data_IF_847725974605
#
_entry.id   IF_847725974605
#
_cell.length_a   1.000
_cell.length_b   1.000
_cell.length_c   1.000
_cell.angle_alpha   90.00
_cell.angle_beta   90.00
_cell.angle_gamma   90.00
#
_symmetry.space_group_name_H-M   'P 1'
#
loop_
_entity.id
_entity.type
_entity.pdbx_description
1 polymer ?
#
# COMPACT_ATOMS: atom_id res chain seq x y z
N UNK A 1 -7.06 -18.37 22.46
CA UNK A 1 -5.70 -17.93 21.15
C UNK A 1 -4.78 -17.07 21.60
N UNK A 2 -3.26 -17.09 21.66
CA UNK A 2 -2.47 -16.16 21.56
C UNK A 2 -3.23 -14.80 21.12
N UNK A 3 -3.07 -14.92 19.73
CA UNK A 3 -3.66 -13.43 18.78
C UNK A 3 -4.70 -12.70 19.58
N UNK A 4 -5.29 -13.43 20.10
CA UNK A 4 -6.83 -12.91 20.70
C UNK A 4 -6.86 -12.67 22.17
N UNK A 5 -5.55 -13.03 23.03
CA UNK A 5 -5.43 -12.43 24.09
C UNK A 5 -4.35 -10.88 24.01
N UNK A 6 -3.26 -10.99 22.97
CA UNK A 6 -2.84 -9.95 23.20
C UNK A 6 -3.96 -9.18 22.58
N UNK A 7 -4.62 -9.08 21.68
CA UNK A 7 -5.55 -8.45 20.67
C UNK A 7 -6.50 -7.38 22.38
N UNK A 8 -7.00 -8.12 23.25
CA UNK A 8 -8.09 -8.05 24.63
C UNK A 8 -7.02 -7.73 25.46
N UNK A 9 -5.94 -7.37 25.64
CA UNK A 9 -4.80 -6.62 26.26
C UNK A 9 -4.19 -5.48 25.61
N UNK A 10 -4.51 -5.03 24.38
CA UNK A 10 -4.53 -3.36 24.06
C UNK A 10 -5.13 -2.50 24.57
N UNK A 11 -5.26 -1.31 25.25
CA UNK A 11 -6.01 -0.53 25.50
C UNK A 11 -6.97 0.16 24.29
N UNK A 12 -7.77 0.58 24.01
CA UNK A 12 -8.79 1.17 23.15
C UNK A 12 -7.99 2.52 22.15
N UNK A 13 -7.62 3.07 23.43
CA UNK A 13 -6.61 4.34 23.00
C UNK A 13 -5.09 3.45 22.00
N UNK A 14 -4.93 3.01 22.23
CA UNK A 14 -3.89 2.43 21.65
C UNK A 14 -3.85 1.55 20.32
N UNK A 15 -5.29 1.01 19.97
CA UNK A 15 -5.73 0.07 18.86
C UNK A 15 -6.09 1.37 18.36
N UNK A 16 -6.66 2.59 18.84
CA UNK A 16 -7.23 3.84 17.61
C UNK A 16 -6.13 4.48 17.06
N UNK A 17 -4.86 4.51 17.75
CA UNK A 17 -3.29 5.21 17.26
C UNK A 17 -2.80 4.36 16.30
N UNK A 18 -2.90 2.68 16.67
CA UNK A 18 -1.97 2.27 15.56
C UNK A 18 -3.32 2.30 14.28
N UNK A 19 -4.32 2.26 14.15
CA UNK A 19 -5.56 2.09 13.14
C UNK A 19 -5.16 3.42 12.36
N UNK A 20 -4.41 4.89 13.27
CA UNK A 20 -4.26 6.51 12.42
C UNK A 20 -3.39 6.16 11.95
N UNK A 21 -1.96 5.16 12.51
CA UNK A 21 -0.47 5.11 11.87
C UNK A 21 -0.52 4.35 11.00
N UNK A 22 -1.01 3.48 10.50
CA UNK A 22 -1.42 2.49 9.39
C UNK A 22 -2.15 3.58 8.42
N UNK A 23 -2.94 4.38 8.59
CA UNK A 23 -3.47 5.25 7.01
C UNK A 23 -2.03 6.17 7.27
N UNK A 24 -1.68 6.62 8.00
CA UNK A 24 -0.63 7.52 7.67
C UNK A 24 0.86 7.07 6.90
N UNK A 25 0.78 5.56 7.53
CA UNK A 25 2.14 4.68 7.01
C UNK A 25 1.48 3.98 5.41
N UNK A 26 0.22 3.94 5.09
CA UNK A 26 0.11 3.61 3.81
C UNK A 26 -0.19 5.50 2.50
N UNK A 27 -0.78 6.07 3.40
CA UNK A 27 -0.41 7.65 3.09
C UNK A 27 0.90 7.96 2.09
N UNK A 28 1.56 7.62 3.09
CA UNK A 28 3.37 7.71 3.37
C UNK A 28 3.99 6.89 1.84
N UNK A 29 3.55 5.60 1.80
CA UNK A 29 3.93 4.68 1.12
C UNK A 29 3.75 4.82 -0.05
N UNK A 30 1.98 5.67 -0.63
CA UNK A 30 1.82 5.82 -1.66
C UNK A 30 2.32 7.47 -2.02
N UNK A 31 2.75 8.17 -1.49
CA UNK A 31 3.76 9.61 -1.61
C UNK A 31 5.20 9.07 -2.39
N UNK A 32 5.37 8.18 -1.92
CA UNK A 32 6.87 7.24 -2.42
C UNK A 32 6.77 7.12 -3.56
N UNK A 33 5.42 5.89 -3.65
CA UNK A 33 5.13 4.98 -4.93
C UNK A 33 5.00 6.28 -6.42
N UNK A 34 4.51 7.07 -5.70
CA UNK A 34 3.93 8.29 -6.71
C UNK A 34 5.20 9.46 -7.37
N UNK A 35 6.37 8.73 -6.94
CA UNK A 35 7.36 9.68 -6.59
C UNK A 35 7.29 11.33 -6.33
N UNK A 36 6.36 11.44 -5.35
CA UNK A 36 6.33 12.79 -4.72
C UNK A 36 7.11 13.22 -3.49
N UNK A 37 7.44 11.82 -2.94
CA UNK A 37 8.20 12.00 -1.49
C UNK A 37 9.68 10.84 -2.54
N UNK A 38 10.77 11.62 -2.24
CA UNK A 38 12.23 10.84 -2.93
C UNK A 38 12.98 10.33 -1.70
N UNK A 39 13.67 9.60 -2.02
CA UNK A 39 15.58 9.17 -1.30
C UNK A 39 16.34 10.65 -1.07
N UNK A 40 16.57 10.98 -0.18
CA UNK A 40 17.92 12.24 0.24
C UNK A 40 18.82 11.82 1.21
N UNK A 41 20.05 11.74 0.48
CA UNK A 41 21.50 11.40 1.52
C UNK A 41 21.23 12.90 2.73
N UNK A 42 20.79 13.71 2.50
CA UNK A 42 21.16 14.77 3.55
C UNK A 42 19.94 15.00 4.43
N UNK A 43 18.89 14.73 3.38
CA UNK A 43 17.64 14.72 4.77
C UNK A 43 16.45 13.35 4.83
N UNK A 44 17.31 12.41 4.38
CA UNK A 44 16.32 11.08 4.40
C UNK A 44 15.61 11.17 3.49
N UNK A 45 14.59 12.44 3.67
CA UNK A 45 13.16 12.20 2.29
C UNK A 45 13.26 13.61 1.71
N UNK A 46 12.94 13.64 0.55
CA UNK A 46 12.89 15.35 -0.25
C UNK A 46 11.80 15.04 -0.99
N UNK A 47 11.01 16.31 -1.50
CA UNK A 47 10.30 16.07 -2.54
C UNK A 47 10.66 16.16 -4.05
N UNK A 48 9.94 15.36 -5.11
CA UNK A 48 9.94 15.45 -6.17
C UNK A 48 10.73 17.19 -6.95
N UNK A 49 11.88 17.38 -7.30
CA UNK A 49 12.03 17.92 -8.68
C UNK A 49 11.36 17.90 -9.89
N UNK A 50 10.53 18.77 -9.97
CA UNK A 50 9.73 18.83 -11.28
C UNK A 50 10.27 19.75 -12.22
N UNK A 51 11.49 19.51 -12.80
CA UNK A 51 12.49 20.22 -13.31
C UNK A 51 13.64 19.00 -14.28
N UNK A 52 13.34 19.50 -15.77
CA UNK A 52 14.74 18.75 -16.62
C UNK A 52 13.67 17.71 -17.18
N UNK A 53 14.63 16.56 -17.21
CA UNK A 53 14.14 15.48 -18.24
C UNK A 53 13.18 14.41 -17.82
N UNK A 54 13.59 13.94 -16.89
CA UNK A 54 12.42 13.30 -15.97
C UNK A 54 11.32 13.97 -15.74
N UNK A 55 10.61 15.65 -16.02
CA UNK A 55 9.54 15.71 -15.79
C UNK A 55 8.63 15.21 -16.83
N UNK A 56 8.43 14.72 -17.65
CA UNK A 56 7.73 13.94 -18.45
C UNK A 56 7.41 12.69 -18.18
N UNK A 57 8.41 11.83 -17.32
CA UNK A 57 8.41 10.14 -16.95
C UNK A 57 7.34 10.55 -15.44
N UNK A 58 8.27 11.08 -14.77
CA UNK A 58 8.54 10.90 -13.00
C UNK A 58 7.33 12.66 -13.05
N UNK A 59 7.39 13.49 -12.81
CA UNK A 59 7.07 14.70 -12.59
C UNK A 59 5.36 14.59 -13.36
N UNK A 60 5.06 14.17 -14.45
CA UNK A 60 3.55 13.87 -15.41
C UNK A 60 2.78 12.94 -14.27
N UNK A 61 3.29 12.01 -13.87
CA UNK A 61 3.02 10.61 -12.72
C UNK A 61 2.72 11.25 -11.52
N UNK A 62 3.46 11.75 -11.23
CA UNK A 62 3.01 12.77 -9.57
C UNK A 62 2.16 13.60 -9.66
N UNK A 63 2.10 14.59 -10.74
CA UNK A 63 0.83 15.34 -10.88
C UNK A 63 -0.51 14.66 -11.32
N UNK A 64 -0.56 13.60 -11.79
CA UNK A 64 -1.62 12.96 -12.31
C UNK A 64 -1.83 12.05 -10.89
N UNK A 65 -0.91 11.83 -9.93
CA UNK A 65 -1.48 11.23 -8.54
C UNK A 65 -2.06 12.31 -7.90
N UNK A 66 -1.67 13.41 -7.75
CA UNK A 66 -1.79 14.85 -7.00
C UNK A 66 -3.57 15.08 -7.52
N UNK A 67 -4.04 15.00 -9.02
CA UNK A 67 -4.99 15.33 -9.46
C UNK A 67 -5.91 14.29 -9.06
N UNK A 68 -5.79 12.66 -9.29
CA UNK A 68 -6.59 11.55 -8.61
C UNK A 68 -6.89 11.61 -7.13
N UNK A 69 -5.81 12.33 -6.36
CA UNK A 69 -6.21 12.21 -4.90
C UNK A 69 -7.68 13.32 -4.47
N UNK A 70 -7.23 14.53 -5.57
CA UNK A 70 -8.50 15.64 -5.00
C UNK A 70 -9.97 15.12 -5.61
N UNK A 71 -9.23 14.81 -6.66
CA UNK A 71 -10.41 14.00 -7.32
C UNK A 71 -11.43 12.74 -6.55
N UNK A 72 -10.56 11.97 -5.98
CA UNK A 72 -11.41 11.09 -4.96
C UNK A 72 -12.12 12.18 -4.07
N UNK A 73 -10.92 12.92 -2.88
CA UNK A 73 -11.71 13.78 -2.29
C UNK A 73 -12.71 14.55 -2.52
N UNK A 74 -13.00 15.09 -3.87
CA UNK A 74 -14.11 15.68 -4.07
C UNK A 74 -15.26 15.11 -4.35
N UNK A 75 -15.01 13.58 -4.99
CA UNK A 75 -16.12 13.00 -4.97
C UNK A 75 -16.85 12.14 -3.81
N UNK A 76 -15.80 12.20 -2.67
CA UNK A 76 -16.21 12.05 -1.24
C UNK A 76 -16.66 12.65 -0.20
N UNK A 77 -16.43 13.89 -0.54
CA UNK A 77 -17.48 14.72 -0.28
C UNK A 77 -18.89 15.28 -0.49
N UNK A 78 -18.81 14.94 -2.25
CA UNK A 78 -20.32 14.63 -2.32
C UNK A 78 -20.96 13.75 -2.55
N UNK A 79 -20.50 12.49 -1.65
CA UNK A 79 -20.79 11.02 -1.58
C UNK A 79 -21.31 10.54 -2.72
N UNK A 80 -20.83 10.60 -3.59
CA UNK A 80 -20.78 9.87 -4.44
C UNK A 80 -20.26 8.08 -3.97
N UNK A 81 -21.37 7.29 -4.38
CA UNK A 81 -20.89 5.91 -4.30
C UNK A 81 -19.87 5.59 -4.87
N UNK A 82 -18.84 4.59 -4.36
CA UNK A 82 -17.57 4.02 -5.25
C UNK A 82 -16.67 5.51 -5.91
N UNK A 83 -16.89 6.39 -5.15
CA UNK A 83 -15.55 7.50 -5.26
C UNK A 83 -14.77 6.81 -5.17
N UNK A 84 -13.73 5.91 -4.62
CA UNK A 84 -12.80 5.55 -4.84
C UNK A 84 -12.09 4.73 -6.14
N UNK A 85 -12.93 3.88 -6.66
CA UNK A 85 -13.20 3.20 -7.71
C UNK A 85 -13.56 3.84 -8.96
N UNK A 86 -13.82 5.01 -8.91
CA UNK A 86 -13.96 5.79 -9.74
C UNK A 86 -12.95 6.62 -10.41
N UNK A 87 -12.33 7.33 -8.74
CA UNK A 87 -11.16 8.63 -9.14
C UNK A 87 -9.89 7.27 -9.44
N UNK A 88 -9.95 6.06 -9.24
CA UNK A 88 -8.97 5.11 -9.70
C UNK A 88 -8.92 5.04 -11.35
N UNK A 89 -10.30 4.55 -11.39
CA UNK A 89 -10.20 4.58 -13.08
C UNK A 89 -10.02 6.06 -13.94
N UNK A 90 -10.77 7.22 -13.32
CA UNK A 90 -10.76 8.11 -14.04
C UNK A 90 -8.87 8.95 -13.87
N UNK A 91 -8.28 8.76 -13.15
CA UNK A 91 -6.71 8.74 -12.93
C UNK A 91 -6.11 8.23 -14.11
N UNK A 92 -6.67 7.07 -13.81
CA UNK A 92 -5.70 5.73 -14.98
C UNK A 92 -6.26 6.22 -16.20
N UNK A 93 -7.40 6.87 -16.84
CA UNK A 93 -8.06 7.07 -18.13
C UNK A 93 -6.95 8.72 -18.49
N UNK A 94 -6.58 9.14 -17.50
CA UNK A 94 -6.14 10.69 -17.71
C UNK A 94 -4.72 9.89 -17.73
N UNK A 95 -3.94 9.37 -17.25
CA UNK A 95 -2.77 8.58 -17.38
C UNK A 95 -2.55 8.45 -19.06
N UNK A 96 -3.71 7.67 -19.41
CA UNK A 96 -3.55 6.92 -20.69
C UNK A 96 -3.64 7.77 -22.18
N UNK A 97 -4.74 9.15 -21.51
CA UNK A 97 -4.73 10.68 -22.55
C UNK A 97 -3.53 11.03 -22.56
N UNK A 98 -2.47 11.02 -21.49
CA UNK A 98 -1.08 11.61 -21.25
C UNK A 98 -0.37 11.08 -22.28
N UNK A 99 0.22 10.00 -22.12
CA UNK A 99 0.85 8.93 -23.00
C UNK A 99 0.46 8.85 -24.62
N UNK A 100 -0.84 8.49 -25.02
CA UNK A 100 -1.18 9.11 -26.02
C UNK A 100 -1.08 10.04 -26.50
N UNK A 101 -0.84 11.62 -26.14
CA UNK A 101 -0.90 13.15 -26.20
C UNK A 101 1.17 12.84 -26.24
N UNK A 102 2.17 12.45 -25.77
CA UNK A 102 3.23 12.22 -25.47
C UNK A 102 3.27 12.91 -24.30
N UNK A 103 2.88 13.64 -23.79
CA UNK A 103 3.17 14.26 -22.51
C UNK A 103 3.89 13.45 -20.83
N UNK A 104 2.98 12.26 -20.97
CA UNK A 104 3.96 11.17 -19.95
C UNK A 104 4.56 10.24 -20.99
N UNK A 105 5.93 9.91 -20.70
CA UNK A 105 7.13 9.07 -21.36
C UNK A 105 6.87 7.98 -20.22
N UNK A 106 6.62 6.43 -20.64
CA UNK A 106 7.07 5.66 -19.71
C UNK A 106 8.93 5.66 -19.56
N UNK A 107 9.09 5.45 -18.04
CA UNK A 107 10.16 4.87 -18.08
C UNK A 107 10.49 4.03 -16.92
N UNK A 108 11.37 3.09 -17.22
CA UNK A 108 11.51 2.05 -16.15
C UNK A 108 12.72 2.22 -15.31
N UNK A 109 13.67 2.82 -15.49
CA UNK A 109 14.92 2.91 -15.06
C UNK A 109 14.37 4.19 -13.86
N UNK A 110 13.35 4.72 -13.85
CA UNK A 110 13.07 5.95 -13.25
C UNK A 110 11.82 4.95 -11.76
N UNK A 111 11.74 3.66 -12.59
CA UNK A 111 10.42 3.02 -11.64
C UNK A 111 9.12 3.38 -12.30
N UNK A 112 8.57 4.12 -13.52
CA UNK A 112 7.75 4.35 -14.25
C UNK A 112 7.42 3.16 -14.93
N UNK A 113 6.47 2.53 -14.55
CA UNK A 113 5.97 1.24 -15.46
C UNK A 113 5.18 1.03 -16.09
N UNK A 114 4.15 2.24 -15.88
CA UNK A 114 2.71 2.08 -16.09
C UNK A 114 2.94 2.66 -18.22
N UNK A 115 2.43 1.59 -18.67
CA UNK A 115 2.47 1.96 -20.37
C UNK A 115 0.66 1.24 -20.53
N UNK A 116 0.83 1.66 -21.74
CA UNK A 116 -0.97 1.34 -22.35
C UNK A 116 -0.64 -0.02 -22.50
N UNK A 117 -2.06 -0.58 -21.89
CA UNK A 117 -2.11 -2.29 -22.03
C UNK A 117 -2.12 -2.88 -23.67
N UNK A 118 -1.25 -3.70 -23.73
CA UNK A 118 -1.46 -4.05 -25.26
C UNK A 118 -2.53 -5.19 -25.34
N UNK A 119 -2.63 -5.96 -24.41
CA UNK A 119 -3.88 -7.05 -24.31
C UNK A 119 -4.32 -7.07 -22.75
N UNK A 120 -5.93 -7.38 -23.48
CA UNK A 120 -6.62 -7.29 -21.69
C UNK A 120 -6.91 -8.59 -20.91
N UNK A 121 -6.11 -9.62 -21.24
CA UNK A 121 -5.31 -10.47 -20.81
C UNK A 121 -4.23 -11.37 -21.68
N UNK A 122 -3.12 -11.45 -20.06
CA UNK A 122 -2.14 -12.09 -20.56
C UNK A 122 -1.83 -13.39 -19.51
N UNK A 123 -1.86 -14.52 -20.70
CA UNK A 123 -1.61 -15.63 -20.01
C UNK A 123 -0.26 -16.28 -19.33
N UNK A 124 1.06 -15.52 -19.31
CA UNK A 124 2.29 -15.80 -19.39
C UNK A 124 2.36 -15.86 -17.87
N UNK A 125 3.12 -17.21 -17.70
CA UNK A 125 3.06 -18.10 -16.17
C UNK A 125 4.66 -18.00 -16.56
N UNK A 126 5.39 -17.93 -17.05
CA UNK A 126 7.16 -17.50 -16.80
C UNK A 126 7.58 -17.55 -15.66
N UNK A 127 7.24 -16.33 -15.35
CA UNK A 127 7.39 -15.66 -14.07
C UNK A 127 7.04 -16.58 -12.80
N UNK A 128 6.15 -16.95 -12.77
CA UNK A 128 5.90 -17.52 -11.57
C UNK A 128 6.49 -18.90 -12.06
N UNK A 129 6.67 -19.54 -12.43
CA UNK A 129 7.70 -20.71 -12.89
C UNK A 129 9.00 -20.07 -12.37
N UNK A 130 9.91 -19.22 -12.47
CA UNK A 130 10.88 -18.80 -12.21
C UNK A 130 10.84 -18.66 -10.40
N UNK A 131 9.77 -18.13 -9.67
CA UNK A 131 9.67 -18.46 -8.45
C UNK A 131 9.05 -19.54 -7.58
N UNK A 132 8.27 -20.26 -8.34
CA UNK A 132 7.39 -21.09 -7.84
C UNK A 132 8.47 -22.43 -7.13
N UNK A 133 8.78 -22.92 -6.39
CA UNK A 133 10.01 -23.67 -5.25
C UNK A 133 10.95 -23.08 -5.02
N UNK A 134 11.03 -22.22 -5.11
CA UNK A 134 12.57 -21.22 -4.92
C UNK A 134 12.69 -21.37 -3.41
N UNK A 135 11.53 -21.36 -2.27
CA UNK A 135 11.81 -21.66 -1.48
C UNK A 135 12.54 -23.22 -0.54
N UNK A 136 12.51 -24.05 -1.82
CA UNK A 136 13.17 -25.22 -1.72
C UNK A 136 14.61 -25.27 -1.99
N UNK A 137 15.03 -23.85 -2.67
CA UNK A 137 16.25 -23.52 -3.02
C UNK A 137 17.22 -22.94 -2.15
N UNK A 138 16.60 -23.27 -0.95
CA UNK A 138 17.36 -22.69 0.01
C UNK A 138 19.23 -22.43 0.23
N UNK A 139 20.28 -21.24 0.20
CA UNK A 139 21.57 -21.70 0.12
C UNK A 139 21.66 -21.15 1.58
N UNK A 140 22.03 -22.62 2.58
CA UNK A 140 22.31 -22.13 4.23
C UNK A 140 23.81 -21.85 4.42
N UNK A 141 24.51 -21.71 3.45
CA UNK A 141 26.05 -21.30 3.90
C UNK A 141 25.97 -20.21 4.86
N UNK A 142 25.51 -19.57 4.38
CA UNK A 142 25.35 -17.63 5.12
C UNK A 142 24.56 -17.45 6.35
N UNK A 143 23.64 -18.89 6.65
CA UNK A 143 22.67 -18.49 7.65
C UNK A 143 22.95 -18.12 8.55
N UNK A 144 22.35 -16.81 8.86
CA UNK A 144 22.34 -16.45 10.84
C UNK A 144 20.97 -16.32 11.09
N UNK A 145 21.54 -17.77 12.22
CA UNK A 145 20.55 -18.36 13.09
C UNK A 145 19.95 -17.07 13.83
N UNK A 146 20.17 -16.04 14.21
CA UNK A 146 20.41 -14.92 14.99
C UNK A 146 19.28 -14.10 14.62
N UNK A 147 19.97 -13.29 13.03
CA UNK A 147 19.31 -12.79 12.34
C UNK A 147 17.96 -13.10 12.12
N UNK A 148 17.94 -14.22 11.45
CA UNK A 148 16.70 -15.25 11.24
C UNK A 148 15.41 -14.57 12.50
N UNK A 149 16.21 -15.06 13.53
CA UNK A 149 14.57 -14.69 14.61
C UNK A 149 14.63 -13.51 14.56
N UNK A 150 14.94 -12.51 15.01
CA UNK A 150 15.27 -10.96 15.06
C UNK A 150 14.32 -10.47 13.59
N UNK A 151 14.31 -11.03 12.37
CA UNK A 151 13.45 -10.85 11.31
C UNK A 151 12.55 -11.40 11.40
N UNK A 152 12.13 -12.76 11.51
CA UNK A 152 10.71 -13.76 12.05
C UNK A 152 10.08 -12.53 13.40
N UNK A 153 10.76 -12.67 14.01
CA UNK A 153 9.76 -11.97 15.31
C UNK A 153 9.68 -10.53 14.92
N UNK A 154 10.37 -9.53 13.87
CA UNK A 154 10.06 -8.15 13.34
C UNK A 154 8.86 -8.39 12.47
N UNK A 155 8.82 -9.30 12.08
CA UNK A 155 7.69 -9.95 10.76
C UNK A 155 6.23 -10.24 11.50
N UNK A 156 6.09 -11.04 12.64
CA UNK A 156 5.34 -11.51 13.46
C UNK A 156 5.23 -10.26 13.89
N UNK A 157 5.24 -8.65 14.53
CA UNK A 157 5.19 -7.55 15.10
C UNK A 157 4.49 -6.96 14.24
N UNK A 158 5.05 -6.77 12.79
CA UNK A 158 4.16 -6.06 11.63
C UNK A 158 2.66 -6.65 11.32
N UNK A 159 3.06 -8.05 10.63
CA UNK A 159 1.78 -8.48 10.65
C UNK A 159 0.31 -8.67 11.67
N UNK A 160 1.21 -8.42 13.12
CA UNK A 160 0.02 -8.90 14.16
C UNK A 160 -0.41 -7.08 14.28
N UNK A 161 0.37 -5.85 13.99
CA UNK A 161 -0.28 -4.57 14.17
C UNK A 161 -0.94 -4.35 12.81
N UNK A 162 -0.45 -4.33 11.41
CA UNK A 162 -1.36 -4.63 10.75
C UNK A 162 -2.48 -4.82 10.48
N UNK A 163 -3.14 -6.70 11.31
CA UNK A 163 -3.93 -6.66 11.42
C UNK A 163 -5.03 -6.22 12.11
N UNK A 164 -4.31 -5.81 13.55
CA UNK A 164 -5.01 -5.08 14.53
C UNK A 164 -5.48 -3.82 13.90
N UNK A 165 -4.33 -3.04 13.37
CA UNK A 165 -5.00 -1.33 12.84
C UNK A 165 -6.26 -1.25 11.71
N UNK A 166 -6.55 -2.65 10.49
CA UNK A 166 -6.64 -2.72 9.31
C UNK A 166 -8.15 -2.98 10.18
N UNK A 167 -8.15 -4.52 10.84
CA UNK A 167 -9.70 -4.49 11.65
C UNK A 167 -10.48 -3.75 12.55
N UNK A 168 -9.58 -3.02 13.47
CA UNK A 168 -10.52 -2.34 14.47
C UNK A 168 -10.89 -0.89 13.09
N UNK A 169 -10.27 -0.09 12.31
CA UNK A 169 -10.41 0.82 11.23
C UNK A 169 -11.36 0.49 10.76
N UNK A 170 -11.56 -0.74 10.30
CA UNK A 170 -12.93 -1.01 9.42
C UNK A 170 -14.01 -1.25 10.44
N UNK A 171 -13.66 -2.14 11.93
CA UNK A 171 -15.05 -2.23 12.32
C UNK A 171 -15.52 -0.80 12.97
N UNK A 172 -14.57 -0.11 13.17
CA UNK A 172 -15.34 1.45 14.11
C UNK A 172 -15.97 2.10 12.86
N UNK A 173 -15.25 2.04 11.62
CA UNK A 173 -16.23 2.72 10.07
C UNK A 173 -17.56 2.21 9.90
N UNK A 174 -17.21 0.41 10.32
CA UNK A 174 -18.55 -0.02 9.73
C UNK A 174 -19.59 -0.41 10.89
N UNK A 175 -19.51 0.27 12.22
CA UNK A 175 -20.59 0.25 12.57
C UNK A 175 -20.67 -1.05 14.02
N UNK A 176 -19.69 -1.58 13.78
CA UNK A 176 -19.38 -3.50 14.33
C UNK A 176 -18.87 -3.57 15.22
N UNK A 177 -18.26 -2.47 16.22
CA UNK A 177 -17.59 -2.62 17.44
C UNK A 177 -18.66 -2.57 18.80
N UNK A 178 -18.60 -3.04 19.06
CA UNK A 178 -19.83 -3.46 20.52
C UNK A 178 -19.58 -2.37 21.48
N UNK A 179 -20.22 -1.81 22.80
CA UNK A 179 -19.85 -0.74 23.30
C UNK A 179 -19.06 -0.49 24.22
N UNK A 180 -18.04 -1.54 23.91
CA UNK A 180 -17.03 -1.54 24.74
C UNK A 180 -15.94 -1.76 23.92
N UNK A 181 -16.08 -1.60 22.72
CA UNK A 181 -14.96 -1.19 21.42
C UNK A 181 -14.68 -2.56 21.11
N UNK A 182 -15.32 -3.86 21.30
CA UNK A 182 -14.84 -4.38 21.15
C UNK A 182 -15.40 -5.39 20.01
N UNK A 183 -14.64 -5.94 18.93
CA UNK A 183 -14.99 -6.45 17.94
C UNK A 183 -15.95 -8.12 17.89
N UNK A 184 -17.02 -8.45 17.70
CA UNK A 184 -17.60 -9.40 18.00
C UNK A 184 -17.25 -10.71 16.81
N UNK A 185 -16.86 -11.80 17.72
CA UNK A 185 -16.65 -12.73 16.96
C UNK A 185 -15.04 -12.73 16.12
N UNK A 186 -14.35 -12.11 17.23
CA UNK A 186 -13.10 -11.69 16.49
C UNK A 186 -12.32 -12.66 16.07
N UNK A 187 -12.03 -14.01 17.18
CA UNK A 187 -11.78 -15.22 16.81
C UNK A 187 -12.13 -15.76 15.21
N UNK A 188 -13.01 -15.60 14.75
CA UNK A 188 -13.25 -16.03 13.12
C UNK A 188 -12.25 -14.70 12.08
N UNK A 189 -12.51 -13.77 12.33
CA UNK A 189 -11.86 -12.79 11.70
C UNK A 189 -10.56 -13.15 11.69
N UNK A 190 -9.71 -13.15 12.90
CA UNK A 190 -8.30 -13.37 13.11
C UNK A 190 -7.92 -14.50 12.23
N UNK A 191 -8.70 -15.61 12.25
CA UNK A 191 -8.57 -16.72 11.26
C UNK A 191 -8.90 -16.95 10.10
N UNK A 192 -9.64 -16.36 9.44
CA UNK A 192 -9.55 -15.90 8.20
C UNK A 192 -8.82 -15.32 7.66
N UNK A 193 -7.41 -13.88 8.56
CA UNK A 193 -6.16 -12.93 8.11
C UNK A 193 -5.36 -14.30 8.20
N UNK A 194 -5.10 -15.42 8.91
CA UNK A 194 -4.23 -15.72 9.20
C UNK A 194 -3.54 -17.35 7.80
#
# INVERSE_FOLDING_TARGET
NVREAIFNAIPLTLKSAVSVGIGLFVAFVGLQNAKLIVNSDSTLLTYQHFKGETFHSVGIGALLTLIGVLLIAVMLIKNVKGAILCGIILTWVLGIICELTGIYVPDAEAGMYSVIPTAFVSFDFSSLGNTFGQVFNLDFTNFNIGNFIVVMFAFLFVDLFDTLGTLIGVASKADMLDEEGKLPRIKGALLADA
#
